data_IF_171015545572
#
_entry.id   IF_171015545572
#
_cell.length_a   1.000
_cell.length_b   1.000
_cell.length_c   1.000
_cell.angle_alpha   90.00
_cell.angle_beta   90.00
_cell.angle_gamma   90.00
#
_symmetry.space_group_name_H-M   'P 1'
#
loop_
_entity.id
_entity.type
_entity.pdbx_description
1 polymer ?
#
# COMPACT_ATOMS: atom_id res chain seq x y z
N UNK A 1 9.33 22.38 -2.67
CA UNK A 1 8.42 20.92 -1.49
C UNK A 1 8.98 20.74 -0.99
N UNK A 2 9.89 20.80 -0.15
CA UNK A 2 10.39 19.19 0.74
C UNK A 2 9.92 18.07 0.97
N UNK A 3 10.09 16.85 0.41
CA UNK A 3 9.54 15.71 0.53
C UNK A 3 9.24 15.27 1.97
N UNK A 4 8.16 15.18 2.48
CA UNK A 4 7.50 15.25 3.78
C UNK A 4 8.42 13.99 4.73
N UNK A 5 8.93 13.96 5.65
CA UNK A 5 9.38 13.26 6.60
C UNK A 5 8.99 11.03 6.03
N UNK A 6 9.81 10.77 6.00
CA UNK A 6 9.19 9.12 5.69
C UNK A 6 8.82 8.51 7.26
N UNK A 7 7.55 7.92 7.62
CA UNK A 7 7.43 7.97 8.91
C UNK A 7 7.63 6.08 9.04
N UNK A 8 7.81 5.77 9.77
CA UNK A 8 8.04 4.20 10.68
C UNK A 8 6.85 4.28 11.28
N UNK A 9 5.79 3.04 10.89
CA UNK A 9 4.30 2.62 11.61
C UNK A 9 4.55 0.99 11.57
N UNK A 10 3.90 0.68 13.22
CA UNK A 10 3.69 -1.11 13.36
C UNK A 10 3.22 -1.70 12.40
N UNK A 11 3.91 -2.98 11.90
CA UNK A 11 3.91 -3.40 11.05
C UNK A 11 2.35 -4.33 10.58
N UNK A 12 1.75 -4.39 11.55
CA UNK A 12 0.51 -4.62 12.03
C UNK A 12 -0.77 -3.33 11.13
N UNK A 13 -0.10 -2.11 11.53
CA UNK A 13 -0.65 -0.54 10.92
C UNK A 13 -0.46 -0.49 9.61
N UNK A 14 0.99 -0.98 8.98
CA UNK A 14 0.91 -0.79 8.06
C UNK A 14 0.01 -2.00 6.63
N UNK A 15 -0.10 -3.24 7.43
CA UNK A 15 -0.67 -4.20 6.82
C UNK A 15 -2.22 -3.65 6.48
N UNK A 16 -3.10 -2.99 7.40
CA UNK A 16 -4.24 -2.70 7.37
C UNK A 16 -4.37 -1.37 6.35
N UNK A 17 -3.07 -0.52 5.93
CA UNK A 17 -3.02 0.53 5.46
C UNK A 17 -2.80 0.09 3.54
N UNK A 18 -2.18 -1.37 3.61
CA UNK A 18 -2.34 -1.91 2.04
C UNK A 18 -3.13 -2.21 1.94
N UNK A 19 -3.97 -2.75 2.74
CA UNK A 19 -5.42 -3.69 2.10
C UNK A 19 -6.35 -2.61 1.59
N UNK A 20 -6.46 -1.12 2.07
CA UNK A 20 -7.32 -0.02 1.70
C UNK A 20 -6.81 0.03 0.63
N UNK A 21 -5.73 0.05 0.05
CA UNK A 21 -4.86 0.21 -1.45
C UNK A 21 -5.10 -0.90 -2.29
N UNK A 22 -4.54 -2.00 -1.79
CA UNK A 22 -4.73 -3.07 -2.76
C UNK A 22 -6.10 -4.00 -2.72
N UNK A 23 -6.05 -5.00 -3.72
CA UNK A 23 -6.89 -6.34 -3.08
C UNK A 23 -6.64 -7.10 -2.30
N UNK A 24 -7.35 -7.20 -1.42
CA UNK A 24 -6.90 -8.66 -0.26
C UNK A 24 -6.43 -9.85 -0.97
N UNK A 25 -5.51 -10.43 -0.50
CA UNK A 25 -6.00 -11.85 -1.03
C UNK A 25 -6.54 -12.78 -0.88
N UNK A 26 -7.79 -12.57 -0.18
CA UNK A 26 -8.88 -13.16 -0.64
C UNK A 26 -10.03 -12.50 -1.15
N UNK A 27 -9.71 -11.56 -1.90
CA UNK A 27 -10.33 -10.57 -2.32
C UNK A 27 -10.53 -11.08 -3.97
N UNK A 28 -11.73 -11.27 -4.74
CA UNK A 28 -11.25 -11.32 -5.99
C UNK A 28 -11.43 -9.85 -6.58
N UNK A 29 -10.55 -9.75 -7.67
CA UNK A 29 -10.49 -8.68 -8.50
C UNK A 29 -11.86 -7.97 -8.74
N UNK A 30 -12.76 -8.57 -9.45
CA UNK A 30 -14.12 -7.47 -9.53
C UNK A 30 -14.48 -6.84 -8.38
N UNK A 31 -14.36 -7.82 -7.40
CA UNK A 31 -14.68 -7.41 -5.62
C UNK A 31 -14.01 -5.84 -5.38
N UNK A 32 -13.09 -5.73 -5.64
CA UNK A 32 -11.95 -5.01 -5.10
C UNK A 32 -12.30 -3.79 -6.61
N UNK A 33 -12.36 -4.05 -7.48
CA UNK A 33 -13.30 -2.87 -8.74
C UNK A 33 -14.94 -2.45 -7.68
N UNK A 34 -15.33 -3.08 -7.73
CA UNK A 34 -16.48 -2.86 -7.26
C UNK A 34 -16.78 -1.72 -6.02
N UNK A 35 -15.57 -1.96 -5.22
CA UNK A 35 -15.33 -1.38 -4.17
C UNK A 35 -14.90 -0.02 -4.16
N UNK A 36 -14.14 0.06 -4.97
CA UNK A 36 -13.42 1.54 -6.07
C UNK A 36 -14.50 2.19 -6.26
N UNK A 37 -15.15 1.69 -7.10
CA UNK A 37 -16.28 2.27 -7.88
C UNK A 37 -17.47 2.77 -6.75
N UNK A 38 -17.60 1.39 -5.43
CA UNK A 38 -18.64 2.46 -4.76
C UNK A 38 -18.05 3.50 -4.03
N UNK A 39 -16.73 3.73 -4.08
CA UNK A 39 -16.00 4.94 -3.12
C UNK A 39 -15.69 6.63 -4.03
N UNK A 40 -15.95 5.72 -5.29
CA UNK A 40 -15.57 6.66 -6.00
C UNK A 40 -14.21 6.87 -6.42
N UNK A 41 -13.44 6.22 -5.96
CA UNK A 41 -11.90 5.83 -6.45
C UNK A 41 -11.57 5.45 -7.73
N UNK A 42 -10.74 6.33 -8.59
CA UNK A 42 -9.57 5.79 -9.40
C UNK A 42 -9.16 4.63 -9.32
N UNK A 43 -9.10 3.47 -10.41
CA UNK A 43 -8.51 2.57 -10.06
C UNK A 43 -6.92 2.96 -11.11
N UNK A 44 -5.57 2.69 -10.67
CA UNK A 44 -4.27 2.69 -11.48
C UNK A 44 -3.88 1.44 -11.42
N UNK A 45 -3.12 1.13 -12.64
CA UNK A 45 -2.05 -0.08 -12.78
C UNK A 45 -0.77 0.50 -11.95
N UNK A 46 0.23 -0.35 -11.72
CA UNK A 46 1.74 0.32 -11.14
C UNK A 46 2.26 -0.03 -12.55
N UNK A 47 3.29 1.07 -12.86
CA UNK A 47 4.10 0.50 -13.87
C UNK A 47 5.06 0.00 -13.59
N UNK A 48 5.58 -0.11 -12.70
CA UNK A 48 6.75 -1.48 -12.27
C UNK A 48 5.97 -3.04 -12.18
N UNK A 49 5.59 -3.13 -11.59
CA UNK A 49 4.55 -4.59 -11.65
C UNK A 49 3.26 -4.59 -11.91
N UNK A 50 2.75 -4.16 -12.65
CA UNK A 50 1.90 -3.72 -13.06
C UNK A 50 -0.43 -4.17 -12.25
N UNK A 51 0.83 -4.12 -11.12
CA UNK A 51 -0.58 -4.44 -9.84
C UNK A 51 -1.35 -4.01 -9.93
N UNK A 52 -3.22 -4.08 -9.70
CA UNK A 52 -4.19 -3.00 -9.83
C UNK A 52 -4.17 -2.16 -7.94
N UNK A 53 -4.32 -1.14 -7.84
CA UNK A 53 -4.73 -0.43 -7.00
C UNK A 53 -4.75 0.72 -6.92
N UNK A 54 -5.65 1.22 -5.72
CA UNK A 54 -6.56 2.41 -5.53
C UNK A 54 -5.88 3.86 -5.82
N UNK A 55 -6.07 4.78 -6.51
CA UNK A 55 -5.42 5.79 -6.33
C UNK A 55 -5.42 6.76 -5.67
N UNK A 56 -6.75 6.95 -4.53
CA UNK A 56 -6.90 8.04 -3.88
C UNK A 56 -6.24 7.06 -2.66
N UNK A 57 -6.68 6.26 -2.29
CA UNK A 57 -5.66 5.43 -0.98
C UNK A 57 -4.60 5.22 -0.76
N UNK A 58 -3.67 5.41 -2.38
CA UNK A 58 -1.73 5.21 -2.10
C UNK A 58 -1.48 6.44 -1.60
N UNK A 59 -2.39 7.98 -1.34
CA UNK A 59 -1.98 8.66 -0.26
C UNK A 59 -1.53 8.34 0.71
N UNK A 60 -1.72 7.17 1.25
CA UNK A 60 -2.10 6.90 3.04
C UNK A 60 -0.83 5.75 3.00
N UNK A 61 -0.29 5.59 1.78
CA UNK A 61 1.41 5.02 1.65
C UNK A 61 2.48 5.40 1.10
N UNK A 62 2.62 6.94 0.68
CA UNK A 62 3.15 7.45 0.02
C UNK A 62 4.44 8.01 0.61
N UNK A 63 4.52 8.05 2.22
CA UNK A 63 5.37 8.64 3.38
C UNK A 63 5.38 7.39 4.31
N UNK A 64 5.15 6.73 4.15
CA UNK A 64 5.09 5.50 5.32
C UNK A 64 5.66 4.37 4.80
N UNK A 65 6.59 4.03 6.23
CA UNK A 65 7.61 1.99 5.90
C UNK A 65 7.20 1.11 7.16
N UNK A 66 6.92 -0.01 6.57
CA UNK A 66 6.62 -0.87 8.36
C UNK A 66 7.75 -0.47 9.00
N UNK A 67 7.83 -0.72 10.27
CA UNK A 67 8.65 -0.30 11.49
C UNK A 67 9.09 -1.82 11.38
N UNK A 68 10.52 -1.95 10.32
CA UNK A 68 11.65 -3.05 10.02
C UNK A 68 12.45 -2.84 11.80
N UNK A 69 11.50 -4.15 12.60
CA UNK A 69 12.60 -4.10 13.72
C UNK A 69 13.99 -5.10 12.91
N UNK A 70 15.12 -4.46 13.55
CA UNK A 70 16.62 -4.40 12.78
C UNK A 70 16.56 -6.29 12.80
N UNK A 71 15.78 -6.94 12.22
CA UNK A 71 15.95 -8.46 11.83
C UNK A 71 16.01 -8.72 10.16
N UNK A 72 16.55 -7.58 9.48
CA UNK A 72 16.92 -7.44 8.24
C UNK A 72 18.57 -6.72 8.68
N UNK A 73 19.47 -6.98 8.87
CA UNK A 73 20.66 -7.19 9.02
C UNK A 73 21.04 -8.08 8.15
N UNK A 74 21.03 -7.80 6.79
CA UNK A 74 21.69 -8.24 5.19
C UNK A 74 23.22 -8.49 6.14
N UNK A 75 23.43 -9.83 6.13
CA UNK A 75 24.80 -10.21 6.65
C UNK A 75 25.39 -9.92 5.46
N UNK A 76 25.92 -8.99 5.27
CA UNK A 76 27.79 -8.86 4.70
C UNK A 76 28.32 -9.76 4.51
N UNK A 77 28.09 -11.55 4.25
CA UNK A 77 28.97 -12.25 4.28
C UNK A 77 28.88 -12.59 2.55
#
# INVERSE_FOLDING_TARGET
>A
VDPAPVKAIPEEEYEKKVREVYPNVEEELVDFLNRCKLNNSEVMLCPRCSAVCDKENTAGLKNIVPHADNKRKWSNT
#
